data_IF_461694998410
#
_entry.id   IF_461694998410
#
_cell.length_a   1.000
_cell.length_b   1.000
_cell.length_c   1.000
_cell.angle_alpha   90.00
_cell.angle_beta   90.00
_cell.angle_gamma   90.00
#
_symmetry.space_group_name_H-M   'P 1'
#
loop_
_entity.id
_entity.type
_entity.pdbx_description
1 polymer ?
#
# COMPACT_ATOMS: atom_id res chain seq x y z
N UNK A 1 58.06 -10.85 77.42
CA UNK A 1 56.71 -11.17 77.30
C UNK A 1 56.40 -9.88 76.14
N UNK A 2 56.67 -8.54 76.11
CA UNK A 2 56.13 -7.78 75.87
C UNK A 2 56.39 -7.60 74.37
N UNK A 3 57.99 -8.80 73.72
CA UNK A 3 58.13 -8.26 72.47
C UNK A 3 56.88 -9.22 71.81
N UNK A 4 56.30 -10.66 72.06
CA UNK A 4 54.79 -11.34 71.77
C UNK A 4 54.24 -10.02 71.41
N UNK A 5 53.33 -9.71 72.57
CA UNK A 5 52.24 -8.92 72.49
C UNK A 5 52.22 -7.83 71.46
N UNK A 6 53.52 -7.47 70.81
CA UNK A 6 53.50 -6.22 70.06
C UNK A 6 53.32 -6.68 69.02
N UNK A 7 54.07 -7.79 68.43
CA UNK A 7 54.13 -8.38 67.21
C UNK A 7 52.80 -8.99 67.11
N UNK A 8 52.04 -9.37 67.83
CA UNK A 8 50.86 -10.05 67.78
C UNK A 8 49.33 -8.62 67.69
N UNK A 9 49.35 -7.60 68.13
CA UNK A 9 48.94 -6.71 68.19
C UNK A 9 49.20 -5.60 66.56
N UNK A 10 50.49 -6.06 65.92
CA UNK A 10 50.87 -5.99 64.47
C UNK A 10 49.78 -6.70 63.64
N UNK A 11 49.14 -7.98 63.93
CA UNK A 11 49.26 -8.74 62.83
C UNK A 11 47.38 -7.99 63.20
N UNK A 12 47.01 -8.59 64.24
CA UNK A 12 45.66 -7.87 64.70
C UNK A 12 45.25 -6.77 64.12
N UNK A 13 46.22 -5.89 63.84
CA UNK A 13 45.82 -4.74 63.25
C UNK A 13 45.78 -4.97 61.51
N UNK A 14 46.91 -5.78 61.17
CA UNK A 14 46.94 -6.26 59.12
C UNK A 14 45.60 -6.93 59.42
N UNK A 15 45.50 -7.63 59.85
CA UNK A 15 44.22 -8.39 59.81
C UNK A 15 42.98 -7.83 59.67
N UNK A 16 42.56 -6.64 60.62
CA UNK A 16 41.56 -5.60 60.58
C UNK A 16 41.60 -4.63 59.27
N UNK A 17 42.48 -4.21 59.07
CA UNK A 17 42.52 -3.85 57.92
C UNK A 17 43.11 -3.95 56.50
N UNK A 18 43.54 -5.69 56.46
CA UNK A 18 42.82 -6.80 55.27
C UNK A 18 40.82 -6.84 55.46
N UNK A 19 40.31 -7.12 56.55
CA UNK A 19 38.95 -7.03 56.73
C UNK A 19 38.21 -6.26 55.99
N UNK A 20 38.70 -4.81 56.40
CA UNK A 20 37.96 -3.46 56.07
C UNK A 20 38.09 -3.41 54.79
N UNK A 21 39.23 -3.79 53.91
CA UNK A 21 39.65 -3.81 52.76
C UNK A 21 38.79 -4.69 51.98
N UNK A 22 38.82 -5.68 52.38
CA UNK A 22 37.67 -6.63 51.67
C UNK A 22 36.20 -6.66 51.50
N UNK A 23 35.93 -6.09 52.55
CA UNK A 23 34.26 -5.42 53.31
C UNK A 23 34.32 -4.12 51.57
N UNK A 24 34.87 -3.54 51.91
CA UNK A 24 34.85 -2.16 50.98
C UNK A 24 34.92 -2.40 49.16
N UNK A 25 36.17 -3.91 49.07
CA UNK A 25 35.58 -4.51 47.56
C UNK A 25 34.38 -4.62 47.51
N UNK A 26 33.78 -5.55 48.41
CA UNK A 26 32.43 -6.22 48.30
C UNK A 26 31.67 -5.42 48.06
N UNK A 27 31.73 -4.48 48.97
CA UNK A 27 30.33 -3.30 48.82
C UNK A 27 30.57 -2.70 47.55
N UNK A 28 31.78 -2.39 46.91
CA UNK A 28 31.60 -1.75 45.34
C UNK A 28 31.14 -2.73 44.59
N UNK A 29 31.57 -4.12 44.86
CA UNK A 29 31.22 -4.54 43.43
C UNK A 29 29.68 -5.49 43.74
N UNK A 30 28.65 -5.30 44.66
CA UNK A 30 27.31 -5.89 45.08
C UNK A 30 27.30 -3.86 44.34
N UNK A 31 27.57 -2.37 44.73
CA UNK A 31 26.90 -1.44 44.08
C UNK A 31 27.00 -1.75 42.62
N UNK A 32 28.18 -2.25 41.75
CA UNK A 32 28.38 -2.29 40.27
C UNK A 32 26.87 -3.79 39.94
N UNK A 33 27.26 -4.26 40.54
CA UNK A 33 26.23 -5.62 40.21
C UNK A 33 24.37 -4.89 40.08
N UNK A 34 24.21 -3.84 41.94
CA UNK A 34 23.21 -3.68 41.31
C UNK A 34 22.18 -2.11 40.27
N UNK A 35 23.17 -1.56 39.85
CA UNK A 35 23.56 -0.37 38.67
C UNK A 35 23.44 -1.96 37.78
N UNK A 36 24.34 -2.19 37.20
CA UNK A 36 24.04 -3.18 35.97
C UNK A 36 22.47 -4.07 36.18
N UNK A 37 22.44 -4.52 36.92
CA UNK A 37 20.91 -4.91 36.95
C UNK A 37 19.74 -3.96 37.02
N UNK A 38 20.15 -2.71 37.26
CA UNK A 38 19.00 -1.51 36.97
C UNK A 38 18.87 -1.04 35.81
N UNK A 39 20.05 -1.20 35.13
CA UNK A 39 20.17 -0.25 33.50
C UNK A 39 19.60 -1.48 32.74
N UNK A 40 19.94 -2.72 32.82
CA UNK A 40 19.37 -3.87 31.94
C UNK A 40 18.03 -4.28 32.16
N UNK A 41 17.60 -4.45 33.42
CA UNK A 41 15.63 -4.37 33.39
C UNK A 41 15.43 -2.70 33.01
N UNK A 42 16.18 -1.60 32.35
CA UNK A 42 15.22 -0.19 31.72
C UNK A 42 15.33 -0.49 30.50
N UNK A 43 16.26 -0.85 29.90
CA UNK A 43 16.70 -1.11 28.39
C UNK A 43 15.90 -2.33 27.97
N UNK A 44 16.11 -3.46 28.63
CA UNK A 44 14.89 -4.53 28.53
C UNK A 44 13.34 -4.04 28.33
N UNK A 45 12.84 -3.17 28.87
CA UNK A 45 11.54 -2.68 29.57
C UNK A 45 11.37 -2.06 28.49
N UNK A 46 12.57 -0.94 27.98
CA UNK A 46 12.42 0.35 26.26
C UNK A 46 12.50 -0.55 25.19
N UNK A 47 13.17 -1.84 25.07
CA UNK A 47 13.34 -2.75 24.17
C UNK A 47 11.92 -3.15 23.58
N UNK A 48 11.16 -3.67 24.97
CA UNK A 48 9.78 -4.82 24.89
C UNK A 48 8.97 -3.94 24.36
N UNK A 49 8.84 -2.34 24.66
CA UNK A 49 7.50 -1.41 24.83
C UNK A 49 7.84 -0.93 23.28
N UNK A 50 9.21 -0.96 22.37
CA UNK A 50 9.58 -0.29 21.24
C UNK A 50 9.33 -1.40 20.20
N UNK A 51 9.07 -2.90 20.67
CA UNK A 51 8.72 -4.38 20.08
C UNK A 51 7.20 -4.01 19.71
N UNK A 52 6.32 -3.93 21.20
CA UNK A 52 4.79 -3.81 21.29
C UNK A 52 4.34 -2.63 20.39
N UNK A 53 4.96 -1.39 20.33
CA UNK A 53 4.74 -0.60 19.74
C UNK A 53 4.66 -0.64 18.08
N UNK A 54 5.49 -1.35 17.50
CA UNK A 54 5.84 -1.81 16.75
C UNK A 54 5.16 -2.94 16.03
N UNK A 55 4.15 -3.87 16.76
CA UNK A 55 3.29 -4.95 17.03
C UNK A 55 2.24 -4.19 16.27
N UNK A 56 1.90 -2.95 17.28
CA UNK A 56 0.25 -2.50 17.06
C UNK A 56 0.21 -1.72 16.16
N UNK A 57 1.62 -0.81 15.65
CA UNK A 57 1.33 -0.27 14.13
C UNK A 57 1.53 -1.35 12.88
N UNK A 58 2.04 -2.40 13.23
CA UNK A 58 1.59 -3.55 11.73
C UNK A 58 -0.02 -3.57 11.80
N UNK A 59 -0.69 -4.11 13.00
CA UNK A 59 -2.03 -3.93 13.04
C UNK A 59 -3.10 -3.22 12.68
N UNK A 60 -2.28 -1.62 12.74
CA UNK A 60 -3.07 -0.82 12.04
C UNK A 60 -2.79 -0.51 10.76
N UNK A 61 -1.49 -0.92 10.17
CA UNK A 61 -0.92 -1.09 8.74
C UNK A 61 -2.06 -1.48 7.80
N UNK A 62 -1.94 -2.95 8.61
CA UNK A 62 -2.88 -3.71 8.08
C UNK A 62 -4.44 -3.62 8.19
N UNK A 63 -5.18 -3.25 8.74
CA UNK A 63 -6.24 -2.39 8.78
C UNK A 63 -6.56 -1.26 7.78
N UNK A 64 -5.78 -0.44 7.75
CA UNK A 64 -5.24 1.07 6.71
C UNK A 64 -5.10 0.35 5.55
N UNK A 65 -4.41 -0.59 5.07
CA UNK A 65 -4.12 -1.43 3.69
C UNK A 65 -5.24 -2.46 3.37
N UNK A 66 -6.36 -2.70 4.42
CA UNK A 66 -7.57 -3.27 3.40
C UNK A 66 -9.10 -2.36 3.59
N UNK A 67 -8.69 -1.45 4.19
CA UNK A 67 -9.63 -0.47 4.01
C UNK A 67 -9.16 0.48 2.57
N UNK A 68 -7.87 0.71 1.97
CA UNK A 68 -8.00 1.51 0.66
C UNK A 68 -8.15 0.85 -0.73
N UNK A 69 -7.73 -0.48 -0.45
CA UNK A 69 -7.90 -2.12 -1.11
C UNK A 69 -9.72 -1.89 -1.07
N UNK A 70 -10.14 -1.91 -0.04
CA UNK A 70 -11.63 -2.03 -0.51
C UNK A 70 -12.24 -1.06 -0.58
N UNK A 71 -11.49 0.21 -0.60
CA UNK A 71 -12.59 1.95 -1.00
C UNK A 71 -12.02 1.83 -2.95
N UNK A 72 -11.24 1.39 -2.93
CA UNK A 72 -10.47 1.22 -4.70
C UNK A 72 -11.25 0.25 -5.31
N UNK A 73 -11.65 -0.69 -5.11
CA UNK A 73 -11.94 -1.65 -5.34
C UNK A 73 -13.70 -1.07 -5.51
N UNK A 74 -14.48 -0.98 -4.67
CA UNK A 74 -15.76 -0.53 -4.45
C UNK A 74 -15.95 0.88 -5.99
N UNK A 75 -14.87 1.65 -5.82
CA UNK A 75 -14.57 3.19 -6.81
C UNK A 75 -14.68 2.12 -8.40
N UNK A 76 -13.71 1.59 -8.48
CA UNK A 76 -13.35 0.47 -9.87
C UNK A 76 -14.71 -0.14 -10.13
N UNK A 77 -15.48 -0.56 -9.68
CA UNK A 77 -16.23 -1.54 -10.07
C UNK A 77 -17.64 -0.50 -10.24
N UNK A 78 -17.85 0.65 -9.45
CA UNK A 78 -18.79 1.61 -9.75
C UNK A 78 -18.86 2.81 -10.82
N UNK A 79 -17.26 2.99 -11.24
CA UNK A 79 -17.07 3.57 -12.74
C UNK A 79 -17.07 2.22 -13.70
N UNK A 80 -16.83 1.00 -13.38
CA UNK A 80 -17.23 0.27 -14.33
C UNK A 80 -18.65 0.75 -15.09
N UNK A 81 -19.69 0.31 -13.75
CA UNK A 81 -21.22 -0.06 -14.11
C UNK A 81 -21.57 1.70 -14.61
N UNK A 82 -21.02 2.61 -14.02
CA UNK A 82 -21.06 4.05 -14.49
C UNK A 82 -21.00 3.92 -16.24
N UNK A 83 -19.57 3.43 -16.62
CA UNK A 83 -19.07 3.17 -17.64
C UNK A 83 -20.07 2.70 -18.61
N UNK A 84 -20.15 1.48 -18.78
CA UNK A 84 -21.32 0.32 -19.43
C UNK A 84 -22.70 1.01 -19.12
N UNK A 85 -23.23 1.42 -18.56
CA UNK A 85 -24.54 2.25 -18.33
C UNK A 85 -24.65 3.40 -19.55
N UNK A 86 -23.70 4.23 -18.91
CA UNK A 86 -23.53 5.29 -20.16
C UNK A 86 -23.48 5.09 -21.86
N UNK A 87 -23.12 3.49 -21.87
CA UNK A 87 -22.25 2.68 -23.00
C UNK A 87 -23.64 2.85 -24.11
N UNK A 88 -24.35 1.34 -22.87
CA UNK A 88 -25.73 1.07 -23.58
C UNK A 88 -26.76 1.84 -23.72
N UNK A 89 -26.51 3.25 -23.12
CA UNK A 89 -27.76 4.92 -23.43
C UNK A 89 -27.08 5.43 -24.41
N UNK A 90 -25.65 5.31 -24.86
CA UNK A 90 -25.77 5.99 -26.34
C UNK A 90 -25.87 5.26 -27.23
N UNK A 91 -25.90 3.74 -26.98
CA UNK A 91 -26.02 2.83 -27.96
C UNK A 91 -27.53 2.68 -28.65
N UNK A 92 -28.63 2.72 -27.21
CA UNK A 92 -29.79 2.48 -27.36
C UNK A 92 -30.50 4.23 -28.11
N UNK A 93 -29.83 4.79 -27.74
CA UNK A 93 -30.27 6.34 -28.50
C UNK A 93 -30.07 6.23 -30.19
N UNK A 94 -28.87 5.94 -30.12
CA UNK A 94 -28.50 5.90 -31.51
C UNK A 94 -29.13 4.79 -32.86
N UNK A 95 -29.46 3.65 -32.04
CA UNK A 95 -30.05 2.34 -32.51
C UNK A 95 -31.70 3.07 -32.98
N UNK A 96 -32.34 3.03 -31.62
CA UNK A 96 -33.74 3.45 -31.61
C UNK A 96 -33.89 4.42 -32.34
N UNK A 97 -32.82 5.74 -32.37
CA UNK A 97 -33.42 6.89 -33.29
C UNK A 97 -33.23 6.54 -35.26
N UNK A 98 -32.14 5.61 -35.80
CA UNK A 98 -32.55 4.72 -36.62
C UNK A 98 -34.03 3.88 -37.17
N UNK A 99 -34.30 3.34 -36.06
CA UNK A 99 -35.90 2.29 -35.76
C UNK A 99 -36.36 3.56 -36.40
N UNK A 100 -36.57 4.18 -35.34
CA UNK A 100 -37.71 5.71 -35.57
C UNK A 100 -37.84 6.00 -36.82
N UNK A 101 -36.69 6.24 -37.39
CA UNK A 101 -36.27 7.34 -38.77
C UNK A 101 -36.74 5.81 -40.13
N UNK A 102 -37.22 4.61 -40.00
CA UNK A 102 -37.12 3.74 -40.73
C UNK A 102 -38.54 3.51 -40.87
N UNK A 103 -39.18 3.34 -39.00
CA UNK A 103 -40.99 3.51 -39.08
C UNK A 103 -41.34 4.32 -39.60
N UNK A 104 -40.57 5.87 -39.60
CA UNK A 104 -41.52 7.30 -40.09
C UNK A 104 -41.44 6.79 -41.67
N UNK A 105 -40.20 6.14 -42.09
CA UNK A 105 -40.43 5.96 -43.94
C UNK A 105 -41.11 5.06 -44.28
N UNK A 106 -41.98 3.43 -43.25
CA UNK A 106 -42.16 2.79 -43.19
C UNK A 106 -43.80 3.49 -43.47
N UNK A 107 -44.63 4.34 -42.48
CA UNK A 107 -45.46 5.17 -42.26
C UNK A 107 -45.71 5.92 -43.65
N UNK A 108 -44.56 6.50 -44.29
CA UNK A 108 -44.77 7.49 -45.28
C UNK A 108 -44.93 6.40 -46.53
N UNK A 109 -44.38 5.50 -46.53
CA UNK A 109 -44.92 4.28 -47.88
C UNK A 109 -46.54 3.50 -47.57
N UNK A 110 -46.78 3.83 -46.11
CA UNK A 110 -47.85 3.03 -46.28
C UNK A 110 -49.31 3.97 -46.20
N UNK A 111 -48.95 5.06 -45.90
CA UNK A 111 -50.02 6.25 -46.46
C UNK A 111 -49.97 6.27 -48.05
N UNK A 112 -49.10 5.99 -48.74
CA UNK A 112 -48.75 5.97 -50.55
C UNK A 112 -49.43 5.04 -50.80
N UNK A 113 -49.51 3.90 -50.67
CA UNK A 113 -50.02 2.24 -51.08
C UNK A 113 -50.72 1.91 -50.83
N UNK A 114 -52.06 2.75 -50.44
CA UNK A 114 -53.76 2.08 -50.44
C UNK A 114 -54.02 1.85 -51.75
N UNK A 115 -53.89 0.79 -52.66
CA UNK A 115 -54.52 0.32 -53.67
C UNK A 115 -54.02 -1.23 -54.08
N UNK A 116 -54.75 -2.42 -54.58
CA UNK A 116 -54.35 -3.41 -54.51
C UNK A 116 -53.84 -4.06 -55.70
N UNK A 117 -53.56 -5.55 -55.89
CA UNK A 117 -52.78 -6.79 -55.96
C UNK A 117 -52.16 -6.46 -57.60
N UNK A 118 -51.33 -8.01 -57.41
CA UNK A 118 -49.97 -7.88 -57.35
C UNK A 118 -49.53 -9.30 -59.12
N UNK A 119 -50.32 -10.05 -59.38
CA UNK A 119 -49.76 -11.29 -59.69
C UNK A 119 -50.29 -11.71 -60.97
N UNK A 120 -51.94 -11.76 -61.11
CA UNK A 120 -52.89 -12.03 -62.45
C UNK A 120 -53.34 -11.10 -63.34
N UNK A 121 -52.62 -9.81 -62.93
CA UNK A 121 -52.98 -8.89 -63.73
C UNK A 121 -51.87 -8.56 -65.16
N UNK A 122 -50.73 -8.81 -64.75
CA UNK A 122 -49.60 -8.26 -65.22
C UNK A 122 -49.45 -8.95 -66.48
N UNK A 123 -49.56 -10.47 -66.69
CA UNK A 123 -49.38 -11.19 -67.32
C UNK A 123 -50.87 -11.13 -68.54
N UNK A 124 -51.81 -10.92 -67.92
CA UNK A 124 -53.05 -10.41 -68.55
C UNK A 124 -53.14 -8.82 -69.62
N UNK A 125 -52.26 -7.64 -68.93
CA UNK A 125 -52.17 -6.96 -69.44
C UNK A 125 -51.40 -6.78 -70.55
N UNK A 126 -49.88 -7.73 -70.30
CA UNK A 126 -48.96 -7.87 -71.17
C UNK A 126 -49.44 -8.43 -72.69
N UNK A 127 -50.93 -9.41 -72.33
CA UNK A 127 -51.34 -10.01 -73.76
C UNK A 127 -52.34 -8.72 -74.06
N UNK A 128 -52.54 -7.99 -73.31
CA UNK A 128 -53.92 -7.05 -73.55
C UNK A 128 -53.41 -6.20 -74.76
N UNK A 129 -51.70 -5.71 -73.88
CA UNK A 129 -51.28 -4.52 -74.65
C UNK A 129 -50.81 -5.51 -76.40
N UNK A 130 -50.15 -6.26 -76.43
CA UNK A 130 -50.11 -6.98 -77.47
C UNK A 130 -51.08 -7.15 -78.46
N UNK A 131 -52.30 -7.66 -78.41
CA UNK A 131 -53.85 -7.67 -78.63
C UNK A 131 -54.19 -6.21 -79.08
N UNK A 132 -54.27 -5.29 -78.37
CA UNK A 132 -54.43 -3.73 -78.73
C UNK A 132 -53.54 -3.39 -80.03
N UNK A 133 -52.09 -3.29 -79.69
CA UNK A 133 -51.01 -3.31 -80.63
C UNK A 133 -51.39 -3.57 -81.63
N UNK A 134 -51.66 -5.10 -81.96
CA UNK A 134 -51.52 -5.96 -83.47
C UNK A 134 -53.36 -5.31 -84.15
N UNK A 135 -54.35 -4.91 -83.23
CA UNK A 135 -55.81 -4.52 -83.62
C UNK A 135 -55.68 -3.08 -84.40
N UNK A 136 -54.72 -2.38 -83.87
CA UNK A 136 -54.16 -1.32 -83.90
C UNK A 136 -53.47 -0.67 -85.34
N UNK A 137 -52.25 -2.05 -85.76
CA UNK A 137 -51.54 -1.79 -87.19
C UNK A 137 -52.46 -2.51 -88.39
N UNK A 138 -53.57 -3.06 -88.03
CA UNK A 138 -54.41 -3.55 -88.86
C UNK A 138 -55.85 -2.99 -88.92
N UNK A 139 -56.30 -1.85 -88.08
CA UNK A 139 -57.26 -1.08 -88.46
C UNK A 139 -57.09 -0.10 -89.46
N UNK A 140 -58.29 -0.05 -90.37
CA UNK A 140 -58.46 1.23 -91.53
C UNK A 140 -59.08 1.90 -91.20
N UNK A 141 -59.89 2.41 -90.35
CA UNK A 141 -60.77 3.01 -89.84
C UNK A 141 -60.27 4.15 -88.92
N UNK A 142 -60.13 5.78 -88.95
CA UNK A 142 -59.25 6.62 -88.17
C UNK A 142 -60.09 6.88 -86.77
N UNK A 143 -61.15 6.56 -86.74
CA UNK A 143 -62.10 6.77 -85.44
C UNK A 143 -62.14 5.13 -84.42
N UNK A 144 -61.89 4.32 -85.02
CA UNK A 144 -61.61 2.93 -84.28
C UNK A 144 -60.41 2.89 -83.80
N UNK A 145 -59.15 3.48 -84.68
CA UNK A 145 -57.92 3.61 -84.49
C UNK A 145 -57.85 4.06 -83.25
N UNK A 146 -58.05 5.42 -83.04
CA UNK A 146 -57.81 6.21 -81.89
C UNK A 146 -58.93 6.17 -80.80
N UNK A 147 -59.91 5.28 -81.09
CA UNK A 147 -60.18 4.36 -79.80
C UNK A 147 -59.46 2.95 -78.92
N UNK A 148 -59.15 2.42 -80.22
CA UNK A 148 -58.03 1.23 -79.77
C UNK A 148 -56.92 2.23 -79.20
N UNK A 149 -56.20 3.11 -79.50
CA UNK A 149 -55.10 3.97 -79.14
C UNK A 149 -55.27 4.86 -77.50
N UNK A 150 -56.69 5.06 -77.51
CA UNK A 150 -56.73 5.27 -75.87
C UNK A 150 -56.97 4.47 -75.17
N UNK A 151 -57.53 3.37 -75.68
CA UNK A 151 -57.65 1.87 -74.59
C UNK A 151 -56.08 1.09 -74.34
N UNK A 152 -54.89 1.29 -75.23
CA UNK A 152 -53.91 0.81 -75.20
C UNK A 152 -53.10 2.04 -74.09
N UNK A 153 -53.36 3.00 -74.18
CA UNK A 153 -53.28 4.00 -73.26
C UNK A 153 -53.45 3.86 -71.71
N UNK A 154 -54.65 3.50 -71.63
CA UNK A 154 -55.45 3.22 -70.80
C UNK A 154 -54.61 1.80 -69.82
N UNK A 155 -54.24 1.13 -70.48
CA UNK A 155 -53.88 -0.26 -69.60
C UNK A 155 -52.24 0.26 -69.44
N UNK A 156 -51.54 0.30 -70.38
CA UNK A 156 -50.02 1.15 -69.99
C UNK A 156 -50.61 2.11 -68.81
N UNK A 157 -51.44 2.62 -68.23
CA UNK A 157 -51.20 3.42 -67.36
C UNK A 157 -51.63 2.42 -66.31
N UNK A 158 -52.01 1.65 -66.63
CA UNK A 158 -52.54 0.65 -65.31
C UNK A 158 -51.63 0.14 -65.19
N UNK A 159 -50.50 -0.44 -65.87
CA UNK A 159 -49.40 -1.12 -65.85
C UNK A 159 -48.47 -0.50 -65.18
N UNK A 160 -48.30 0.87 -65.49
CA UNK A 160 -47.05 1.66 -64.45
C UNK A 160 -47.20 1.99 -63.24
N UNK A 161 -48.80 1.76 -63.13
CA UNK A 161 -49.03 2.31 -61.47
C UNK A 161 -49.38 1.01 -60.57
N UNK A 162 -49.30 -0.43 -61.18
CA UNK A 162 -48.83 -1.40 -60.41
C UNK A 162 -47.50 -1.45 -60.51
N UNK A 163 -46.67 -0.91 -61.19
CA UNK A 163 -44.85 -1.26 -61.04
C UNK A 163 -44.66 -0.71 -59.79
N UNK A 164 -45.35 0.93 -60.11
CA UNK A 164 -45.01 1.47 -58.87
C UNK A 164 -45.06 1.17 -57.39
N UNK A 165 -46.33 0.62 -57.23
CA UNK A 165 -46.86 -0.09 -56.12
C UNK A 165 -46.17 -1.55 -55.59
N UNK A 166 -45.67 -2.13 -56.60
CA UNK A 166 -44.39 -3.11 -56.59
C UNK A 166 -43.29 -3.15 -56.02
N UNK A 167 -42.81 -1.64 -56.31
CA UNK A 167 -41.62 -1.03 -55.79
C UNK A 167 -41.39 -0.54 -54.09
N UNK A 168 -43.05 -0.09 -54.00
CA UNK A 168 -43.29 0.50 -53.24
C UNK A 168 -43.01 -0.59 -52.05
N UNK A 169 -43.57 -1.93 -51.85
CA UNK A 169 -44.22 -3.30 -51.73
C UNK A 169 -42.75 -3.53 -51.07
N UNK A 170 -42.16 -3.99 -52.29
CA UNK A 170 -40.55 -4.26 -51.75
C UNK A 170 -40.04 -3.72 -50.84
N UNK A 171 -39.74 -1.89 -51.56
CA UNK A 171 -39.08 -0.95 -50.03
C UNK A 171 -39.35 -1.78 -48.84
N UNK A 172 -40.69 -1.55 -48.93
CA UNK A 172 -41.21 -1.64 -47.50
C UNK A 172 -40.85 -3.31 -46.79
N UNK A 173 -40.71 -4.15 -47.32
CA UNK A 173 -40.27 -5.65 -46.75
C UNK A 173 -38.59 -5.41 -46.72
N UNK A 174 -38.14 -4.73 -47.66
CA UNK A 174 -36.60 -4.37 -47.16
C UNK A 174 -36.10 -4.04 -45.91
N UNK A 175 -37.04 -2.48 -45.58
CA UNK A 175 -36.72 -1.32 -44.55
C UNK A 175 -37.62 -2.11 -43.22
N UNK A 176 -38.40 -3.00 -43.16
CA UNK A 176 -39.06 -4.11 -42.00
C UNK A 176 -38.23 -5.10 -41.87
N UNK A 177 -37.18 -5.76 -42.40
CA UNK A 177 -35.93 -6.47 -42.16
C UNK A 177 -34.97 -5.79 -41.74
N UNK A 178 -34.00 -4.71 -42.25
CA UNK A 178 -33.07 -3.42 -42.03
C UNK A 178 -33.83 -3.27 -40.68
N UNK A 179 -35.10 -2.85 -39.91
CA UNK A 179 -35.51 -2.53 -38.83
C UNK A 179 -34.99 -3.49 -37.84
N UNK A 180 -36.09 -4.44 -37.90
CA UNK A 180 -35.67 -6.07 -37.43
C UNK A 180 -34.41 -6.46 -37.37
N UNK A 181 -33.04 -6.14 -38.14
CA UNK A 181 -31.63 -6.63 -38.21
C UNK A 181 -31.41 -5.64 -36.94
N UNK A 182 -31.67 -3.96 -36.77
CA UNK A 182 -31.20 -3.02 -35.74
C UNK A 182 -31.81 -3.30 -34.40
N UNK A 183 -32.99 -3.80 -34.08
CA UNK A 183 -33.11 -4.26 -33.34
C UNK A 183 -32.87 -5.93 -32.75
N UNK A 184 -32.35 -6.66 -33.39
CA UNK A 184 -31.51 -8.03 -33.50
C UNK A 184 -29.83 -7.45 -33.11
N UNK A 185 -29.84 -6.12 -33.66
CA UNK A 185 -28.26 -6.08 -32.84
C UNK A 185 -28.15 -5.18 -31.90
N UNK A 186 -29.06 -4.24 -31.96
CA UNK A 186 -29.27 -3.55 -30.21
C UNK A 186 -29.27 -4.84 -29.15
N UNK A 187 -30.04 -5.29 -29.07
CA UNK A 187 -30.08 -6.68 -28.26
C UNK A 187 -28.84 -7.21 -28.28
N UNK A 188 -28.01 -7.44 -28.88
CA UNK A 188 -26.67 -8.22 -29.21
C UNK A 188 -25.98 -7.62 -28.84
N UNK A 189 -25.79 -6.48 -28.65
CA UNK A 189 -24.73 -5.67 -28.16
C UNK A 189 -25.01 -4.81 -26.87
N UNK A 190 -26.30 -4.95 -26.00
CA UNK A 190 -26.55 -4.99 -25.36
C UNK A 190 -25.88 -5.87 -24.20
N UNK A 191 -26.47 -7.10 -25.13
CA UNK A 191 -25.88 -8.58 -23.74
C UNK A 191 -24.68 -8.42 -23.95
N UNK A 192 -23.54 -8.06 -24.74
CA UNK A 192 -22.36 -7.89 -24.84
C UNK A 192 -21.66 -7.15 -23.65
N UNK A 193 -22.18 -6.12 -24.10
CA UNK A 193 -21.80 -5.00 -22.97
C UNK A 193 -21.71 -5.09 -21.53
N UNK A 194 -22.64 -5.94 -21.18
CA UNK A 194 -23.33 -6.64 -20.00
C UNK A 194 -22.76 -7.70 -19.71
N UNK A 195 -22.62 -8.57 -20.82
CA UNK A 195 -21.31 -9.59 -20.23
C UNK A 195 -19.75 -9.48 -20.12
N UNK A 196 -19.38 -8.43 -20.69
CA UNK A 196 -18.36 -7.71 -20.55
C UNK A 196 -18.00 -6.90 -19.08
N UNK A 197 -19.38 -6.46 -18.69
CA UNK A 197 -19.32 -5.74 -16.82
C UNK A 197 -18.92 -6.97 -16.29
N UNK A 198 -19.75 -8.08 -16.36
CA UNK A 198 -19.92 -9.16 -15.54
C UNK A 198 -18.44 -9.92 -15.78
N UNK A 199 -17.82 -10.12 -16.74
CA UNK A 199 -16.32 -10.83 -16.50
C UNK A 199 -15.46 -9.66 -16.19
N UNK A 200 -15.77 -8.29 -16.21
CA UNK A 200 -14.96 -7.57 -15.80
C UNK A 200 -14.66 -7.34 -14.01
N UNK A 201 -15.87 -7.14 -13.96
CA UNK A 201 -16.11 -7.37 -11.94
C UNK A 201 -15.55 -8.38 -11.40
N UNK A 202 -15.65 -9.83 -12.25
CA UNK A 202 -14.85 -11.27 -12.23
C UNK A 202 -13.52 -10.73 -11.50
N UNK A 203 -13.35 -10.09 -12.68
CA UNK A 203 -11.70 -9.73 -12.31
C UNK A 203 -11.17 -9.02 -11.20
N UNK A 204 -12.04 -7.99 -11.40
CA UNK A 204 -11.60 -6.92 -10.26
C UNK A 204 -11.89 -7.55 -8.89
N UNK A 205 -12.94 -8.75 -8.50
CA UNK A 205 -13.17 -9.32 -7.60
C UNK A 205 -12.04 -9.96 -7.10
N UNK A 206 -11.40 -10.83 -8.25
CA UNK A 206 -10.47 -11.23 -8.29
C UNK A 206 -8.91 -11.09 -7.82
N UNK A 207 -8.57 -10.03 -8.28
CA UNK A 207 -7.28 -8.81 -8.18
C UNK A 207 -7.71 -8.39 -6.15
N UNK A 208 -8.83 -8.07 -5.89
CA UNK A 208 -9.23 -7.49 -4.50
C UNK A 208 -8.84 -8.82 -3.69
N UNK A 209 -9.67 -9.96 -3.57
CA UNK A 209 -8.99 -10.86 -3.10
C UNK A 209 -7.21 -11.41 -2.99
N UNK A 210 -6.91 -11.17 -4.42
CA UNK A 210 -5.08 -11.75 -4.82
C UNK A 210 -4.39 -10.34 -3.38
N UNK A 211 -5.21 -9.46 -3.72
CA UNK A 211 -4.86 -7.46 -2.77
C UNK A 211 -4.62 -8.28 -1.27
N UNK A 212 -5.80 -8.66 -0.72
CA UNK A 212 -6.01 -9.00 0.68
C UNK A 212 -4.98 -10.22 1.29
N UNK A 213 -4.97 -11.10 0.35
CA UNK A 213 -4.10 -12.47 0.49
C UNK A 213 -2.63 -11.66 0.93
N UNK A 214 -1.62 -10.53 0.12
CA UNK A 214 -1.08 -10.33 -0.47
C UNK A 214 -0.51 -9.59 0.74
N UNK A 215 -1.85 -8.26 1.49
CA UNK A 215 -1.34 -7.90 2.65
C UNK A 215 -1.56 -8.59 4.10
N UNK A 216 -2.40 -10.12 4.10
CA UNK A 216 -2.42 -10.64 5.00
C UNK A 216 -1.08 -11.36 5.37
N UNK A 217 -0.33 -11.72 3.92
CA UNK A 217 1.10 -12.21 4.03
C UNK A 217 2.24 -11.58 4.92
N UNK A 218 2.35 -10.49 4.49
CA UNK A 218 2.99 -9.27 4.85
C UNK A 218 2.75 -8.76 6.72
N UNK A 219 1.66 -8.85 6.54
CA UNK A 219 0.99 -8.83 8.46
C UNK A 219 1.77 -9.98 8.90
N UNK A 220 0.99 -11.05 8.57
CA UNK A 220 1.66 -12.49 9.14
C UNK A 220 3.75 -12.68 9.19
N UNK A 221 4.21 -12.39 8.23
CA UNK A 221 5.55 -12.49 8.15
C UNK A 221 6.22 -10.98 8.99
N UNK A 222 5.87 -9.73 8.72
CA UNK A 222 6.14 -8.66 9.56
C UNK A 222 5.99 -9.27 11.35
N UNK A 223 4.92 -9.78 11.76
CA UNK A 223 4.45 -9.96 13.18
C UNK A 223 5.07 -11.37 13.90
N UNK A 224 5.25 -12.47 12.72
CA UNK A 224 6.07 -13.62 13.16
C UNK A 224 7.40 -12.93 13.57
N UNK A 225 8.37 -12.02 13.02
CA UNK A 225 9.40 -11.71 13.00
C UNK A 225 9.69 -10.74 13.98
N UNK A 226 8.57 -9.64 14.19
CA UNK A 226 8.38 -9.26 16.00
C UNK A 226 8.13 -10.29 17.04
N UNK A 227 7.04 -10.88 17.06
CA UNK A 227 7.41 -12.38 18.04
C UNK A 227 8.46 -12.74 18.16
N UNK A 228 9.32 -13.07 16.81
CA UNK A 228 11.07 -13.77 17.77
C UNK A 228 11.54 -12.50 18.51
N UNK A 229 11.76 -11.32 17.69
CA UNK A 229 12.13 -10.51 18.14
C UNK A 229 12.20 -9.77 19.54
N UNK A 230 10.61 -10.26 20.25
CA UNK A 230 10.55 -10.07 21.79
C UNK A 230 10.94 -11.15 22.35
N UNK A 231 10.93 -12.54 21.30
CA UNK A 231 11.69 -13.51 22.54
C UNK A 231 12.70 -13.38 22.60
N UNK A 232 13.99 -12.93 21.49
CA UNK A 232 14.94 -13.04 21.49
C UNK A 232 15.89 -11.95 22.74
N UNK A 233 14.77 -10.96 22.64
CA UNK A 233 15.29 -9.85 23.34
C UNK A 233 15.23 -10.15 24.92
N UNK A 234 13.90 -11.13 25.33
CA UNK A 234 13.66 -11.39 26.40
C UNK A 234 15.07 -12.38 26.75
N UNK A 235 14.94 -13.52 26.19
CA UNK A 235 16.15 -14.46 26.38
C UNK A 235 17.65 -13.65 26.61
N UNK A 236 17.58 -12.83 25.55
CA UNK A 236 19.46 -11.75 26.20
C UNK A 236 19.30 -11.28 27.35
N UNK A 237 18.17 -10.82 27.79
CA UNK A 237 18.40 -10.00 28.97
C UNK A 237 17.99 -11.06 30.00
N UNK A 238 16.89 -11.70 30.05
CA UNK A 238 17.50 -13.21 30.90
C UNK A 238 18.93 -13.47 31.21
N UNK A 239 19.61 -13.71 30.31
CA UNK A 239 20.91 -13.93 30.06
C UNK A 239 21.58 -12.87 31.30
N UNK A 240 21.63 -11.46 30.60
CA UNK A 240 22.37 -10.54 31.07
C UNK A 240 21.83 -9.91 32.42
N UNK A 241 20.66 -10.45 33.51
CA UNK A 241 20.55 -10.79 34.41
C UNK A 241 20.81 -11.41 35.56
N UNK A 242 21.35 -12.80 34.84
CA UNK A 242 21.59 -14.12 35.83
C UNK A 242 22.96 -13.18 36.99
N UNK A 243 22.51 -13.68 38.06
CA UNK A 243 23.69 -13.18 38.75
C UNK A 243 24.98 -13.51 38.43
N UNK A 244 25.10 -14.75 37.84
CA UNK A 244 26.68 -14.67 37.76
C UNK A 244 27.32 -14.13 36.72
N UNK A 245 26.42 -13.58 35.72
CA UNK A 245 26.94 -12.60 34.34
C UNK A 245 27.08 -11.32 35.47
N UNK A 246 26.00 -10.76 35.95
CA UNK A 246 26.22 -9.87 36.71
C UNK A 246 27.46 -9.69 37.60
N UNK A 247 27.56 -10.66 38.24
CA UNK A 247 29.21 -10.37 38.83
C UNK A 247 30.17 -10.90 37.97
N UNK A 248 30.12 -11.72 37.35
CA UNK A 248 31.31 -11.65 36.12
C UNK A 248 31.85 -9.57 35.29
N UNK A 249 30.55 -9.26 34.87
CA UNK A 249 30.69 -7.75 34.16
C UNK A 249 30.75 -6.65 35.16
N UNK A 250 30.58 -7.00 36.51
CA UNK A 250 30.91 -5.94 37.53
C UNK A 250 32.31 -6.10 38.10
N UNK A 251 32.73 -7.64 38.52
CA UNK A 251 34.34 -7.81 38.48
C UNK A 251 35.06 -7.22 37.37
N UNK A 252 34.74 -7.45 36.06
CA UNK A 252 35.59 -7.01 34.99
C UNK A 252 35.62 -5.49 35.07
N UNK A 253 34.48 -4.87 35.08
CA UNK A 253 34.19 -3.39 35.01
C UNK A 253 35.24 -2.80 36.28
N UNK A 254 35.32 -3.72 37.51
CA UNK A 254 36.18 -3.33 38.57
C UNK A 254 37.58 -3.56 38.18
N UNK A 255 37.88 -4.73 37.80
CA UNK A 255 39.37 -4.91 37.44
C UNK A 255 40.04 -3.95 36.31
N UNK A 256 39.29 -4.02 34.81
CA UNK A 256 39.39 -2.90 33.89
C UNK A 256 39.61 -1.58 34.59
N UNK A 257 38.74 -0.46 35.56
CA UNK A 257 38.74 0.20 36.07
C UNK A 257 40.38 0.33 37.29
N UNK A 258 40.08 -0.53 37.60
CA UNK A 258 41.62 -0.78 38.79
C UNK A 258 42.69 -0.72 38.16
N UNK A 259 42.74 -1.45 36.91
CA UNK A 259 44.02 -1.64 35.83
C UNK A 259 44.61 0.05 35.41
N UNK A 260 43.38 1.13 35.23
CA UNK A 260 44.02 2.16 34.88
C UNK A 260 43.99 3.29 35.80
N UNK A 261 43.83 2.78 37.12
CA UNK A 261 44.48 3.35 38.23
C UNK A 261 45.60 2.54 38.63
N UNK A 262 45.88 1.20 38.32
CA UNK A 262 47.63 0.53 37.97
C UNK A 262 48.13 1.58 37.27
N UNK A 263 47.64 1.91 35.55
CA UNK A 263 48.49 2.23 34.87
C UNK A 263 48.70 3.80 35.42
N UNK A 264 48.29 4.86 35.76
CA UNK A 264 48.32 5.68 36.14
C UNK A 264 49.47 5.72 37.73
N UNK A 265 49.18 4.99 38.77
CA UNK A 265 49.90 4.71 39.78
C UNK A 265 51.55 4.63 39.01
N UNK A 266 51.76 3.47 38.15
CA UNK A 266 52.84 3.10 37.67
C UNK A 266 53.34 4.43 36.68
N UNK A 267 52.96 5.16 36.00
CA UNK A 267 52.74 6.50 35.37
C UNK A 267 53.73 7.50 36.46
N UNK A 268 52.77 7.32 37.86
CA UNK A 268 53.13 8.36 38.90
C UNK A 268 54.11 8.06 39.39
N UNK A 269 54.49 6.52 39.47
CA UNK A 269 55.58 6.58 40.18
C UNK A 269 57.26 6.18 39.49
N UNK A 270 56.74 6.23 38.00
CA UNK A 270 57.79 6.31 37.28
C UNK A 270 59.23 7.83 37.30
N UNK A 271 58.09 8.57 37.82
CA UNK A 271 58.66 10.21 38.11
C UNK A 271 59.36 10.65 39.74
N UNK A 272 59.06 9.79 39.91
CA UNK A 272 59.56 9.54 41.69
C UNK A 272 60.77 8.81 41.95
N UNK A 273 61.51 8.04 41.31
CA UNK A 273 62.46 6.79 41.18
C UNK A 273 63.55 7.58 41.51
N UNK A 274 63.60 8.74 42.82
CA UNK A 274 64.81 9.58 43.16
C UNK A 274 64.35 9.73 44.55
N UNK A 275 64.30 9.02 45.57
CA UNK A 275 65.31 9.69 47.03
C UNK A 275 64.88 8.31 47.90
N UNK A 276 66.27 7.96 48.79
CA UNK A 276 66.49 7.15 49.87
C UNK A 276 65.68 7.53 50.55
N UNK A 277 65.64 6.32 51.81
CA UNK A 277 65.97 5.87 52.68
C UNK A 277 64.96 4.88 54.02
N UNK A 278 63.79 4.91 53.00
CA UNK A 278 62.87 4.39 54.26
C UNK A 278 62.74 2.48 53.41
N UNK A 279 62.05 1.94 54.71
CA UNK A 279 62.31 0.16 54.34
C UNK A 279 61.39 -0.05 53.70
N UNK A 280 61.37 -1.05 52.77
CA UNK A 280 60.11 -1.46 52.11
C UNK A 280 58.98 -2.19 52.58
N UNK A 281 59.12 -2.19 53.91
CA UNK A 281 57.69 -2.26 54.65
C UNK A 281 56.75 -1.03 55.10
N UNK A 282 57.86 0.31 55.14
CA UNK A 282 57.26 1.09 55.78
C UNK A 282 56.45 2.21 54.40
N UNK A 283 57.11 2.21 53.39
CA UNK A 283 57.00 2.20 51.58
C UNK A 283 56.10 1.41 51.32
N UNK A 284 55.72 0.05 51.43
CA UNK A 284 54.48 -0.23 50.98
C UNK A 284 52.91 -0.06 51.77
N UNK A 285 53.18 0.16 53.37
CA UNK A 285 52.11 0.49 54.34
C UNK A 285 51.73 2.10 53.78
N UNK A 286 52.66 2.85 53.90
CA UNK A 286 52.39 4.38 53.20
C UNK A 286 51.60 4.20 51.65
N UNK A 287 52.34 3.33 51.01
CA UNK A 287 51.50 3.33 49.86
C UNK A 287 50.07 2.51 49.56
N UNK A 288 49.70 1.79 50.48
CA UNK A 288 48.25 1.37 50.70
C UNK A 288 47.81 1.94 51.24
N UNK A 289 48.24 2.80 52.69
CA UNK A 289 47.13 3.85 53.05
C UNK A 289 46.66 4.84 52.23
N UNK A 290 47.60 5.60 51.36
CA UNK A 290 46.94 6.56 50.44
C UNK A 290 46.12 5.72 49.55
N UNK A 291 46.59 4.50 48.41
CA UNK A 291 45.48 3.69 48.18
C UNK A 291 43.97 3.60 48.87
N UNK A 292 44.08 3.33 50.04
CA UNK A 292 42.79 2.89 50.61
C UNK A 292 41.99 4.34 50.45
N UNK A 293 42.25 5.49 50.55
CA UNK A 293 41.51 6.90 51.27
C UNK A 293 41.60 7.38 49.17
N UNK A 294 42.06 7.00 48.28
CA UNK A 294 42.14 7.12 47.15
C UNK A 294 41.31 6.38 46.58
N UNK A 295 40.97 4.64 47.21
CA UNK A 295 39.66 3.70 46.92
C UNK A 295 38.57 4.66 47.19
N UNK A 296 38.37 5.42 48.68
CA UNK A 296 37.21 5.56 48.89
C UNK A 296 36.75 7.02 47.92
N UNK A 297 38.09 7.77 47.76
CA UNK A 297 37.59 8.85 46.58
C UNK A 297 37.08 8.87 45.50
N UNK A 298 37.76 7.41 44.65
CA UNK A 298 37.43 7.04 43.45
C UNK A 298 35.70 6.17 43.60
N UNK A 299 35.61 5.76 44.59
CA UNK A 299 34.22 5.23 45.33
C UNK A 299 33.34 6.00 45.08
N UNK A 300 33.56 7.14 45.61
CA UNK A 300 32.37 8.64 45.66
C UNK A 300 32.20 9.38 44.00
N UNK A 301 33.93 9.14 43.32
CA UNK A 301 34.21 9.93 42.04
C UNK A 301 33.13 9.06 40.84
N UNK A 302 33.45 7.37 41.49
CA UNK A 302 32.07 6.37 40.55
C UNK A 302 30.90 6.92 40.89
N UNK A 303 30.73 6.94 42.11
CA UNK A 303 29.30 7.17 42.20
C UNK A 303 28.48 8.64 41.52
N UNK A 304 29.63 9.61 42.24
CA UNK A 304 29.09 11.04 41.14
C UNK A 304 29.15 10.40 39.65
N UNK A 305 29.72 9.71 38.60
CA UNK A 305 30.15 9.58 37.53
C UNK A 305 28.53 8.84 36.84
N UNK A 306 28.54 7.60 37.93
CA UNK A 306 27.40 6.93 37.71
C UNK A 306 25.91 7.76 38.09
N UNK A 307 25.35 8.73 39.13
CA UNK A 307 24.56 9.84 38.94
C UNK A 307 24.07 10.61 37.90
N UNK A 308 25.58 10.90 37.43
CA UNK A 308 26.04 12.07 36.53
C UNK A 308 24.91 11.66 35.29
N UNK A 309 26.34 9.85 35.17
CA UNK A 309 25.34 9.63 34.15
C UNK A 309 23.81 9.11 33.51
N UNK A 310 23.36 8.59 34.91
CA UNK A 310 21.66 8.45 35.72
C UNK A 310 20.98 10.02 35.17
N UNK A 311 21.39 10.78 35.81
CA UNK A 311 20.93 12.59 35.15
C UNK A 311 20.94 12.69 33.93
N UNK A 312 21.93 12.89 33.38
CA UNK A 312 21.90 12.69 31.97
C UNK A 312 21.02 11.56 31.23
N UNK A 313 20.68 10.32 31.21
CA UNK A 313 20.23 9.45 30.99
C UNK A 313 18.46 9.99 31.38
N UNK A 314 18.35 10.33 32.54
CA UNK A 314 16.77 11.05 32.95
C UNK A 314 16.81 12.22 32.08
N UNK A 315 17.65 13.26 31.97
CA UNK A 315 17.49 14.40 31.05
C UNK A 315 17.02 14.32 29.67
N UNK A 316 17.91 13.10 29.28
CA UNK A 316 17.66 13.10 27.75
C UNK A 316 16.35 12.03 27.73
N UNK A 317 15.72 11.41 28.47
CA UNK A 317 14.33 10.65 28.69
C UNK A 317 13.21 11.67 28.80
N UNK A 318 13.54 13.03 29.78
CA UNK A 318 12.43 14.25 30.00
C UNK A 318 12.64 15.36 28.61
N UNK A 319 14.11 15.03 28.10
CA UNK A 319 13.50 16.05 26.68
C UNK A 319 12.71 15.08 25.49
N UNK A 320 12.80 13.61 25.65
CA UNK A 320 12.24 12.99 24.72
C UNK A 320 10.58 13.13 25.25
N UNK A 321 10.38 12.94 26.28
CA UNK A 321 9.25 13.07 26.49
C UNK A 321 8.42 14.56 26.21
N UNK A 322 9.11 15.84 26.55
CA UNK A 322 9.09 17.06 26.24
C UNK A 322 9.24 17.13 25.13
N UNK A 323 9.75 16.50 24.17
CA UNK A 323 9.59 16.61 22.59
C UNK A 323 8.56 16.18 22.27
N UNK A 324 7.99 14.66 22.67
CA UNK A 324 7.08 14.19 22.11
C UNK A 324 5.45 15.01 22.78
N UNK A 325 6.13 15.50 24.32
CA UNK A 325 4.56 16.62 24.57
C UNK A 325 4.00 18.15 23.38
N UNK A 326 6.01 18.43 23.16
CA UNK A 326 5.85 19.88 22.33
C UNK A 326 5.06 19.45 20.79
N UNK A 327 5.79 17.88 20.33
CA UNK A 327 4.91 17.75 19.19
C UNK A 327 3.20 17.45 19.49
N UNK A 328 2.98 17.04 20.62
CA UNK A 328 1.77 16.83 20.95
C UNK A 328 0.73 18.31 21.16
N UNK A 329 1.28 19.38 21.13
CA UNK A 329 1.13 20.42 21.53
C UNK A 329 1.53 21.28 20.60
N UNK A 330 2.40 21.36 19.59
CA UNK A 330 2.21 21.76 17.58
C UNK A 330 1.15 21.12 17.30
N UNK A 331 0.76 19.84 17.40
CA UNK A 331 -0.40 19.21 16.83
C UNK A 331 -2.12 19.56 17.50
N UNK A 332 -1.93 20.10 18.51
CA UNK A 332 -2.82 21.03 19.04
C UNK A 332 -3.36 22.56 19.28
N UNK A 333 -2.35 23.26 18.81
CA UNK A 333 -2.53 24.74 18.66
C UNK A 333 -2.67 24.81 17.19
N UNK A 334 -2.45 23.83 15.73
CA UNK A 334 -2.51 23.90 14.43
C UNK A 334 -3.85 23.49 14.39
N UNK A 335 -4.45 23.17 15.72
CA UNK A 335 -6.09 22.78 15.49
C UNK A 335 -7.08 23.71 15.80
N UNK A 336 -6.44 25.36 16.36
CA UNK A 336 -7.26 26.51 17.12
C UNK A 336 -6.60 27.74 16.74
N UNK A 337 -6.43 27.91 14.90
CA UNK A 337 -7.01 29.15 14.35
C UNK A 337 -7.00 29.13 12.87
N UNK A 338 -8.02 29.01 12.48
CA UNK A 338 -8.00 29.69 10.67
C UNK A 338 -9.50 29.70 10.35
N UNK A 339 -10.68 30.61 10.34
CA UNK A 339 -11.55 31.02 9.78
C UNK A 339 -10.91 31.50 8.55
N UNK A 340 -11.22 31.15 6.91
CA UNK A 340 -10.22 31.30 6.22
C UNK A 340 -10.27 32.69 5.43
N UNK A 341 -8.93 32.91 4.56
CA UNK A 341 -9.11 33.81 3.61
C UNK A 341 -9.04 32.94 2.10
N UNK A 342 -9.91 33.83 1.46
CA UNK A 342 -9.75 33.52 0.07
C UNK A 342 -8.64 34.26 -0.68
N UNK A 343 -7.42 33.15 -1.22
CA UNK A 343 -6.64 33.80 -2.42
C UNK A 343 -6.05 32.92 -2.72
N UNK A 344 -5.95 33.02 -4.55
CA UNK A 344 -5.55 31.88 -5.25
C UNK A 344 -3.72 32.20 -5.03
N UNK A 345 -2.99 30.68 -5.50
CA UNK A 345 -1.50 30.95 -5.96
C UNK A 345 -1.30 29.54 -5.34
N UNK A 346 -0.99 28.84 -6.29
CA UNK A 346 0.96 28.08 -6.19
C UNK A 346 0.58 27.28 -5.41
N UNK A 347 0.62 25.48 -5.15
CA UNK A 347 1.07 24.50 -4.53
C UNK A 347 2.48 24.30 -5.11
N UNK A 348 3.52 24.33 -3.95
CA UNK A 348 4.46 23.77 -4.60
C UNK A 348 4.79 22.29 -3.90
N UNK A 349 4.46 21.44 -4.64
CA UNK A 349 4.78 19.93 -3.77
C UNK A 349 6.16 19.53 -3.73
N UNK A 350 6.54 19.28 -3.01
CA UNK A 350 7.98 18.76 -1.99
C UNK A 350 7.69 17.10 -2.61
N UNK A 351 7.91 16.97 -4.04
CA UNK A 351 7.87 15.38 -4.43
C UNK A 351 9.66 15.16 -4.03
N UNK A 352 9.16 14.11 -2.63
CA UNK A 352 10.76 13.16 -2.72
C UNK A 352 10.60 12.04 -3.32
N UNK A 353 10.63 12.28 -4.77
CA UNK A 353 10.59 11.15 -5.93
C UNK A 353 11.98 10.01 -5.48
N UNK A 354 11.78 9.15 -4.73
CA UNK A 354 11.55 8.01 -5.13
C UNK A 354 11.62 7.04 -6.27
N UNK A 355 12.65 7.86 -7.10
CA UNK A 355 13.18 7.21 -8.76
C UNK A 355 13.79 6.10 -8.50
N UNK A 356 13.45 4.73 -8.46
CA UNK A 356 13.39 3.46 -9.05
C UNK A 356 12.45 3.33 -10.01
N UNK A 357 12.56 2.90 -11.45
CA UNK A 357 11.64 2.02 -12.34
C UNK A 357 10.79 0.95 -11.46
N UNK A 358 9.64 1.50 -11.19
CA UNK A 358 8.72 -0.21 -11.00
C UNK A 358 8.45 -0.46 -11.87
N UNK A 359 9.01 -1.55 -12.55
CA UNK A 359 8.53 -2.70 -13.68
C UNK A 359 6.90 -3.09 -13.33
N UNK A 360 6.34 -3.06 -14.26
CA UNK A 360 4.61 -3.16 -13.65
C UNK A 360 4.82 -4.61 -14.04
N UNK A 361 4.34 -5.74 -13.05
CA UNK A 361 4.04 -6.90 -13.51
C UNK A 361 3.61 -7.59 -15.18
N UNK A 362 3.01 -6.39 -15.86
CA UNK A 362 2.36 -6.24 -16.99
C UNK A 362 3.67 -6.55 -18.16
N UNK A 363 4.87 -5.36 -17.45
CA UNK A 363 5.63 -4.94 -17.98
C UNK A 363 7.15 -6.51 -17.93
N UNK A 364 7.02 -7.33 -16.86
CA UNK A 364 7.35 -8.36 -16.54
C UNK A 364 6.68 -9.76 -17.64
N UNK A 365 5.73 -9.64 -17.79
CA UNK A 365 4.67 -10.83 -18.28
C UNK A 365 4.96 -10.34 -19.42
N UNK A 366 5.44 -9.45 -20.32
CA UNK A 366 5.05 -8.94 -21.56
C UNK A 366 6.74 -9.29 -22.18
N UNK A 367 7.91 -9.12 -21.15
CA UNK A 367 8.74 -9.19 -21.23
C UNK A 367 9.25 -11.02 -21.40
N UNK A 368 8.82 -11.77 -20.51
CA UNK A 368 8.96 -13.36 -20.51
C UNK A 368 8.29 -13.72 -21.63
N UNK A 369 6.88 -13.14 -22.36
CA UNK A 369 6.36 -13.76 -23.62
C UNK A 369 7.01 -13.27 -25.01
N UNK A 370 8.18 -11.90 -24.97
CA UNK A 370 8.89 -12.05 -25.76
C UNK A 370 9.75 -12.50 -26.29
N UNK A 371 10.31 -13.15 -24.57
CA UNK A 371 11.88 -13.94 -24.71
C UNK A 371 10.91 -15.39 -25.07
N UNK A 372 10.40 -16.21 -24.88
CA UNK A 372 9.79 -17.34 -24.86
C UNK A 372 9.42 -17.42 -26.82
N UNK A 373 9.03 -16.17 -27.20
CA UNK A 373 8.60 -15.88 -28.89
C UNK A 373 9.88 -16.22 -29.80
N UNK A 374 10.97 -15.73 -29.10
CA UNK A 374 12.21 -15.69 -29.43
C UNK A 374 13.19 -17.04 -29.56
N UNK A 375 12.40 -18.31 -29.05
CA UNK A 375 13.27 -19.62 -28.60
C UNK A 375 12.41 -20.42 -29.62
N UNK A 376 12.01 -20.19 -30.64
CA UNK A 376 11.19 -21.09 -31.62
C UNK A 376 11.38 -20.02 -32.98
#
# INVERSE_FOLDING_TARGET
MATNERLQLQKDYAEDTKKAQIDGINDLAKGVQDALKAKYTEEKRLQEDSIKAAQAANEEWKKAQLEVVQSAYKARVKAAEDASEAEIAALDRVLNAQIDAIQAELDALEDAQKQKNRADVDAEDAKKIGQLTSKIDYEHDDYNRAQLQKELNRVLAEQEKRRQEEQLSDKKDVLNEEKKTLQDQLKAKTDAIKQQLLDKKELMEADYEADQVRINNVYEAQKASLEKQLIDTQAHYAKLLEAKNLQAEAEKMIIEDQQKDILKLLTDFGDSYHITGQTLGEKMYQGFKVKVDQISSLIAGINSQIDAARNSAMAVLNQAADAKKAAAEQKAKGAVNSVPPVVQGTVVSVSQTFNTPVTSPSDISRAARLAAQSLV
#
